data_IF_793705138097
#
_entry.id   IF_793705138097
#
_cell.length_a   1.000
_cell.length_b   1.000
_cell.length_c   1.000
_cell.angle_alpha   90.00
_cell.angle_beta   90.00
_cell.angle_gamma   90.00
#
_symmetry.space_group_name_H-M   'P 1'
#
loop_
_entity.id
_entity.type
_entity.pdbx_description
1 polymer ?
#
# COMPACT_ATOMS: atom_id res chain seq x y z
N UNK A 1 -23.59 8.85 10.82
CA UNK A 1 -24.02 9.64 9.07
C UNK A 1 -25.15 8.63 8.51
N UNK A 2 -26.33 10.12 7.82
CA UNK A 2 -27.05 9.43 7.43
C UNK A 2 -26.84 9.01 5.69
N UNK A 3 -27.18 8.09 5.01
CA UNK A 3 -27.07 7.87 4.00
C UNK A 3 -27.30 8.62 3.09
N UNK A 4 -28.68 9.93 2.93
CA UNK A 4 -28.44 11.24 2.44
C UNK A 4 -26.64 12.09 2.57
N UNK A 5 -26.28 12.05 4.04
CA UNK A 5 -25.13 12.62 3.99
C UNK A 5 -23.38 12.25 2.79
N UNK A 6 -24.22 10.77 2.89
CA UNK A 6 -22.90 9.59 2.69
C UNK A 6 -23.14 10.74 0.82
N UNK A 7 -24.39 9.88 0.30
CA UNK A 7 -24.50 10.26 -1.15
C UNK A 7 -24.60 12.16 -1.22
N UNK A 8 -24.40 12.38 -0.17
CA UNK A 8 -23.69 14.47 -0.58
C UNK A 8 -22.38 14.54 -1.06
N UNK A 9 -21.43 13.61 -0.28
CA UNK A 9 -19.87 13.83 -0.49
C UNK A 9 -19.48 14.24 -1.76
N UNK A 10 -19.09 15.16 -2.04
CA UNK A 10 -17.97 16.25 -3.40
C UNK A 10 -16.50 15.87 -3.04
N UNK A 11 -15.90 15.13 -4.14
CA UNK A 11 -14.74 14.91 -3.98
C UNK A 11 -13.96 15.86 -4.92
N UNK A 12 -12.99 16.45 -4.36
CA UNK A 12 -12.31 17.32 -5.72
C UNK A 12 -10.74 16.99 -5.68
N UNK A 13 -10.38 16.65 -6.92
CA UNK A 13 -8.77 15.86 -7.10
C UNK A 13 -7.88 17.02 -6.98
N UNK A 14 -6.59 16.30 -6.48
CA UNK A 14 -5.54 17.56 -5.92
C UNK A 14 -5.04 17.81 -7.60
N UNK A 15 -5.44 17.74 -8.30
CA UNK A 15 -4.88 18.29 -9.63
C UNK A 15 -3.42 17.56 -9.97
N UNK A 16 -2.40 17.12 -9.17
CA UNK A 16 -1.42 16.66 -9.65
C UNK A 16 -1.40 15.17 -8.74
N UNK A 17 -0.73 14.19 -8.77
CA UNK A 17 -0.04 12.91 -8.08
C UNK A 17 0.28 13.13 -6.99
N UNK A 18 0.12 12.66 -5.48
CA UNK A 18 0.09 12.52 -4.56
C UNK A 18 1.63 11.86 -4.03
N UNK A 19 1.83 10.74 -4.83
CA UNK A 19 3.36 9.86 -5.11
C UNK A 19 3.32 10.21 -6.11
N UNK A 20 4.70 10.03 -6.54
CA UNK A 20 5.19 9.59 -7.71
C UNK A 20 5.65 8.35 -7.69
N UNK A 21 6.83 7.84 -8.58
CA UNK A 21 6.72 6.33 -8.59
C UNK A 21 7.97 6.58 -7.60
N UNK A 22 8.81 5.50 -7.09
CA UNK A 22 9.64 5.90 -6.47
C UNK A 22 10.84 4.97 -7.08
N UNK A 23 12.34 4.94 -7.32
CA UNK A 23 13.23 4.11 -6.74
C UNK A 23 12.87 3.27 -8.64
N UNK A 24 13.01 4.44 -9.53
CA UNK A 24 13.28 4.13 -10.97
C UNK A 24 11.57 2.71 -11.34
N UNK A 25 10.04 2.84 -10.53
CA UNK A 25 9.85 1.72 -11.13
C UNK A 25 8.67 2.62 -11.90
N UNK A 26 8.24 2.17 -12.91
CA UNK A 26 7.30 3.06 -14.29
C UNK A 26 5.99 3.16 -13.05
N UNK A 27 5.76 2.92 -12.26
CA UNK A 27 4.39 2.57 -11.62
C UNK A 27 4.26 2.73 -10.20
N UNK A 28 3.34 3.25 -9.30
CA UNK A 28 2.64 3.27 -8.16
C UNK A 28 1.60 3.18 -8.23
N UNK A 29 1.20 2.02 -7.42
CA UNK A 29 -0.71 1.70 -7.39
C UNK A 29 -1.34 0.77 -6.84
N UNK A 30 -2.69 0.81 -6.56
CA UNK A 30 -3.06 0.33 -5.61
C UNK A 30 -2.67 0.24 -3.90
N UNK A 31 -3.43 1.80 -3.28
CA UNK A 31 -2.63 2.19 -2.42
C UNK A 31 -3.69 1.52 -1.31
N UNK A 32 -3.27 0.98 -0.21
CA UNK A 32 -4.09 0.67 1.13
C UNK A 32 -3.26 1.53 2.14
N UNK A 33 -4.48 2.23 3.14
CA UNK A 33 -3.52 3.53 3.90
C UNK A 33 -4.44 3.07 5.32
N UNK A 34 -3.53 3.59 6.77
CA UNK A 34 -4.49 3.78 8.15
C UNK A 34 -4.30 5.20 8.16
N UNK A 35 -5.32 5.24 9.07
CA UNK A 35 -5.32 6.53 9.27
C UNK A 35 -4.65 7.01 10.67
N UNK A 36 -4.59 8.22 10.99
CA UNK A 36 -3.61 8.70 12.22
C UNK A 36 -4.34 8.02 13.40
N UNK A 37 -5.64 8.02 13.66
CA UNK A 37 -6.50 7.38 14.55
C UNK A 37 -6.17 6.19 14.68
N UNK A 38 -5.58 5.10 13.95
CA UNK A 38 -5.29 3.86 13.29
C UNK A 38 -3.75 3.05 14.27
N UNK A 39 -2.50 4.25 14.30
CA UNK A 39 -1.38 3.96 14.07
C UNK A 39 -0.56 4.55 14.84
N UNK A 40 0.48 4.22 15.56
CA UNK A 40 0.82 4.47 17.07
C UNK A 40 1.56 5.80 17.14
N UNK A 41 1.91 6.25 15.95
CA UNK A 41 2.86 7.44 15.89
C UNK A 41 1.71 8.49 15.15
N UNK A 42 0.19 8.46 15.21
CA UNK A 42 -0.54 9.49 14.85
C UNK A 42 -0.12 9.98 13.68
N UNK A 43 0.39 8.87 12.65
CA UNK A 43 0.57 9.58 11.37
C UNK A 43 -0.35 8.69 10.18
N UNK A 44 -0.93 9.42 8.89
CA UNK A 44 -0.88 8.10 7.42
C UNK A 44 0.00 7.06 7.83
N UNK A 45 -0.02 6.15 7.49
CA UNK A 45 0.33 5.06 6.71
C UNK A 45 -0.42 4.43 5.30
N UNK A 46 0.41 5.01 4.44
CA UNK A 46 -0.15 3.82 3.12
C UNK A 46 1.15 2.88 2.59
N UNK A 47 0.76 1.77 1.92
CA UNK A 47 1.32 0.61 1.53
C UNK A 47 1.04 1.18 -0.02
N UNK A 48 2.03 1.27 -0.98
CA UNK A 48 1.50 1.00 -2.47
C UNK A 48 2.40 0.11 -2.99
N UNK A 49 2.23 -1.06 -4.08
CA UNK A 49 2.66 -1.18 -4.68
C UNK A 49 3.78 -0.61 -5.98
N UNK A 50 4.73 -1.28 -5.95
CA UNK A 50 6.10 -0.59 -7.47
C UNK A 50 6.41 -2.05 -8.35
N UNK A 51 7.15 -2.23 -9.26
CA UNK A 51 7.33 -3.35 -10.05
C UNK A 51 8.21 -3.92 -8.84
N UNK A 52 8.72 -4.01 -7.92
CA UNK A 52 9.98 -4.23 -7.24
C UNK A 52 9.27 -5.14 -5.41
N UNK A 53 7.69 -4.61 -5.65
CA UNK A 53 7.00 -5.43 -4.59
C UNK A 53 6.23 -3.73 -3.70
N UNK A 54 5.85 -4.05 -2.64
CA UNK A 54 5.41 -2.86 -1.61
C UNK A 54 6.07 -2.23 -0.80
N UNK A 55 5.82 -0.90 -1.32
CA UNK A 55 6.40 -0.24 -0.43
C UNK A 55 5.51 0.76 0.45
N UNK A 56 6.22 1.42 1.94
CA UNK A 56 5.78 2.07 2.24
C UNK A 56 6.28 3.76 2.48
N UNK A 57 4.39 4.62 2.63
CA UNK A 57 4.99 5.94 2.71
C UNK A 57 3.94 6.22 4.02
N UNK A 58 4.78 7.37 4.87
CA UNK A 58 4.25 8.14 5.77
C UNK A 58 3.70 9.64 5.18
N UNK A 59 2.60 10.15 6.21
CA UNK A 59 2.01 11.23 6.59
C UNK A 59 1.37 11.77 7.19
N UNK A 60 1.38 13.07 7.64
CA UNK A 60 0.86 13.94 8.60
C UNK A 60 -0.36 14.69 8.30
N UNK A 61 -0.69 14.78 7.13
CA UNK A 61 -1.40 15.82 6.30
C UNK A 61 -2.55 14.75 5.39
N UNK A 62 -1.83 13.91 4.73
CA UNK A 62 -2.69 13.20 3.91
C UNK A 62 -2.57 13.23 2.55
N UNK A 63 -2.02 14.58 1.95
CA UNK A 63 -1.50 14.74 0.70
C UNK A 63 0.26 14.91 0.77
N UNK A 64 0.77 15.11 1.40
CA UNK A 64 2.33 15.26 1.58
C UNK A 64 2.73 13.67 2.35
N UNK A 65 3.43 12.86 0.93
CA UNK A 65 3.83 11.85 1.46
C UNK A 65 5.64 11.59 1.59
N UNK A 66 6.08 10.93 2.59
CA UNK A 66 7.28 10.62 2.42
C UNK A 66 7.77 9.31 2.27
N UNK A 67 8.50 8.66 1.40
CA UNK A 67 8.75 7.46 1.33
C UNK A 67 9.48 7.04 2.05
N UNK A 68 9.22 6.07 3.06
CA UNK A 68 9.50 5.02 4.19
C UNK A 68 10.31 3.50 3.30
N UNK A 69 10.57 3.47 2.27
CA UNK A 69 11.87 1.86 1.67
C UNK A 69 10.57 0.49 1.23
N UNK A 70 11.07 -0.28 1.15
CA UNK A 70 10.44 -1.64 0.52
C UNK A 70 9.97 -2.71 1.41
N UNK A 71 8.78 -2.56 2.19
CA UNK A 71 8.15 -3.63 2.88
C UNK A 71 7.98 -4.83 2.40
N UNK A 72 7.97 -5.62 1.47
CA UNK A 72 7.69 -6.45 0.76
C UNK A 72 8.16 -7.05 -0.86
N UNK A 73 9.23 -7.59 -1.27
CA UNK A 73 9.31 -7.83 -1.91
C UNK A 73 8.25 -8.71 -3.13
N UNK A 74 8.06 -8.36 -4.41
CA UNK A 74 7.30 -8.89 -5.51
C UNK A 74 6.08 -9.32 -5.00
N UNK A 75 5.64 -8.54 -4.08
CA UNK A 75 4.19 -8.20 -3.56
C UNK A 75 3.80 -7.01 -4.31
N UNK A 76 1.96 -7.16 -4.28
CA UNK A 76 0.95 -6.05 -5.03
C UNK A 76 0.10 -6.49 -4.47
N UNK A 77 -0.70 -5.12 -4.86
CA UNK A 77 -2.39 -5.06 -4.22
C UNK A 77 -2.11 -5.15 -2.91
N UNK A 78 -1.75 -4.63 -2.15
CA UNK A 78 -1.56 -4.56 -0.52
C UNK A 78 -2.97 -4.24 0.39
N UNK A 79 -3.36 -4.86 1.10
CA UNK A 79 -4.77 -4.14 2.07
C UNK A 79 -3.99 -4.48 3.31
N UNK A 80 -4.09 -3.02 4.17
CA UNK A 80 -3.42 -3.09 5.28
C UNK A 80 -5.09 -2.99 6.29
N UNK A 81 -4.59 -3.62 7.59
CA UNK A 81 -5.67 -2.96 8.30
C UNK A 81 -5.57 -3.67 9.60
N UNK A 82 -5.60 -3.23 10.88
CA UNK A 82 -5.58 -3.15 12.09
C UNK A 82 -6.61 -4.47 12.66
N UNK A 83 -5.87 -5.10 13.93
CA UNK A 83 -6.96 -6.18 15.03
C UNK A 83 -6.12 -6.50 16.06
N UNK A 84 -7.07 -5.07 17.09
CA UNK A 84 -6.31 -5.48 17.98
C UNK A 84 -5.01 -4.58 18.07
N UNK A 85 -4.11 -5.38 18.98
CA UNK A 85 -2.72 -4.57 18.66
C UNK A 85 -1.39 -5.31 17.50
N UNK A 86 -2.18 -5.62 16.81
CA UNK A 86 -1.32 -6.22 15.27
C UNK A 86 -2.43 -5.56 14.15
N UNK A 87 -1.25 -5.54 13.37
CA UNK A 87 -1.99 -5.04 11.64
C UNK A 87 -1.28 -6.18 10.68
N UNK A 88 -2.26 -6.70 9.75
CA UNK A 88 -1.86 -7.22 9.01
C UNK A 88 -2.19 -6.75 7.47
N UNK A 89 -1.05 -7.06 6.74
CA UNK A 89 -0.66 -6.25 5.88
C UNK A 89 -0.89 -7.57 4.75
N UNK A 90 -2.15 -7.96 3.96
CA UNK A 90 -2.80 -8.64 3.14
C UNK A 90 -2.04 -8.27 1.96
N UNK A 91 -1.49 -9.05 0.70
CA UNK A 91 -1.16 -8.91 -0.99
C UNK A 91 -1.55 -9.96 -1.44
N UNK A 92 -1.15 -10.14 -2.95
CA UNK A 92 -0.95 -10.52 -3.59
C UNK A 92 0.67 -10.75 -4.06
N UNK A 93 0.87 -12.17 -3.59
CA UNK A 93 2.78 -12.65 -3.92
C UNK A 93 2.68 -13.03 -5.29
N UNK A 94 3.51 -12.03 -6.17
CA UNK A 94 3.67 -13.16 -7.47
C UNK A 94 5.36 -13.43 -7.71
N UNK A 95 5.53 -14.49 -8.71
CA UNK A 95 6.61 -15.00 -8.98
C UNK A 95 7.97 -13.82 -8.92
N UNK A 96 9.05 -13.76 -8.34
CA UNK A 96 10.30 -12.75 -8.94
C UNK A 96 10.31 -12.07 -10.24
N UNK A 97 10.62 -11.27 -10.79
CA UNK A 97 10.87 -10.80 -12.11
C UNK A 97 9.82 -11.48 -13.12
N UNK A 98 8.70 -11.86 -13.02
CA UNK A 98 7.43 -11.83 -13.78
C UNK A 98 6.87 -10.65 -14.19
N UNK A 99 6.67 -9.21 -13.63
CA UNK A 99 6.60 -7.98 -13.95
C UNK A 99 7.45 -7.57 -15.10
N UNK A 100 8.50 -7.46 -15.08
CA UNK A 100 9.79 -7.25 -16.54
C UNK A 100 9.16 -8.64 -17.90
N UNK A 101 9.12 -9.63 -17.18
CA UNK A 101 8.61 -10.77 -18.02
C UNK A 101 7.52 -11.09 -18.27
N UNK A 102 6.22 -10.28 -18.26
CA UNK A 102 4.68 -10.52 -18.49
C UNK A 102 4.14 -10.77 -20.08
N UNK A 103 5.09 -10.41 -20.36
CA UNK A 103 4.87 -10.30 -22.54
C UNK A 103 5.55 -11.50 -22.22
N UNK A 104 6.32 -12.45 -21.98
CA UNK A 104 6.15 -13.69 -22.35
C UNK A 104 5.04 -14.82 -21.76
N UNK A 105 4.90 -15.68 -23.04
CA UNK A 105 4.04 -16.71 -22.14
C UNK A 105 3.96 -17.82 -21.21
N UNK A 106 4.46 -17.40 -19.71
CA UNK A 106 4.71 -17.64 -18.75
C UNK A 106 3.42 -17.53 -17.93
N UNK A 107 2.84 -19.16 -17.48
CA UNK A 107 1.78 -18.78 -16.85
C UNK A 107 2.10 -18.05 -15.16
N UNK A 108 1.17 -16.82 -14.89
CA UNK A 108 1.10 -15.85 -13.74
C UNK A 108 0.98 -17.16 -12.38
N UNK A 109 1.28 -17.01 -11.58
CA UNK A 109 0.88 -18.25 -10.58
C UNK A 109 1.66 -16.91 -9.39
N UNK A 110 0.32 -16.57 -8.84
CA UNK A 110 0.18 -15.58 -7.97
C UNK A 110 -0.40 -16.46 -6.41
N UNK A 111 -0.03 -15.85 -4.95
CA UNK A 111 -0.57 -16.80 -3.60
C UNK A 111 -1.40 -15.25 -3.40
N UNK A 112 -2.22 -15.53 -2.48
CA UNK A 112 -2.39 -14.39 -1.32
C UNK A 112 -1.63 -14.67 -0.08
N UNK A 113 -0.69 -13.82 0.44
CA UNK A 113 0.16 -13.68 1.11
C UNK A 113 -0.30 -12.84 2.43
N UNK A 114 -0.06 -12.90 3.93
CA UNK A 114 -0.44 -11.90 5.03
C UNK A 114 0.97 -11.60 5.47
N UNK A 115 1.29 -10.46 6.05
CA UNK A 115 2.45 -10.03 7.32
C UNK A 115 1.69 -9.37 8.68
N UNK A 116 2.03 -9.90 9.14
CA UNK A 116 2.19 -9.33 10.56
C UNK A 116 2.87 -8.04 11.25
N UNK A 117 2.42 -6.98 11.51
CA UNK A 117 3.02 -5.97 12.68
C UNK A 117 2.81 -5.37 13.47
N UNK A 118 3.76 -4.83 14.87
CA UNK A 118 2.78 -4.35 16.24
C UNK A 118 3.47 -2.74 15.66
N UNK A 119 4.08 -2.22 14.93
CA UNK A 119 4.95 -0.80 15.18
C UNK A 119 4.77 -0.40 13.15
N UNK A 120 4.18 -1.36 12.38
CA UNK A 120 4.23 -0.73 11.01
C UNK A 120 5.83 -1.18 9.83
N UNK A 121 6.73 -1.14 11.07
CA UNK A 121 7.97 -1.15 10.56
C UNK A 121 8.80 -2.22 10.41
N UNK A 122 8.50 -3.11 11.22
CA UNK A 122 9.19 -4.55 11.01
C UNK A 122 7.46 -5.67 11.36
N UNK A 123 7.99 -6.16 10.11
CA UNK A 123 7.04 -7.31 9.13
C UNK A 123 7.76 -8.68 9.87
N UNK A 124 6.66 -9.62 10.17
CA UNK A 124 6.70 -11.15 10.27
C UNK A 124 7.24 -11.66 8.75
N UNK A 125 8.19 -12.73 8.37
CA UNK A 125 8.74 -13.21 7.69
C UNK A 125 7.87 -13.44 6.23
#
# INVERSE_FOLDING_TARGET
MKIADFLSLRWTAPGQPLIEPPSRSPVVADPSFLLPSETPDQQFHLFAHTIWGIHRFESSDGNTWTHCGLVVRFGMRPYIRRFGELYYLYYERYPPFLMPLSWLPVPWRSRIEVRTSKDLRHWSA
#
